data_IF_954829932205
#
_entry.id   IF_954829932205
#
_cell.length_a   1.000
_cell.length_b   1.000
_cell.length_c   1.000
_cell.angle_alpha   90.00
_cell.angle_beta   90.00
_cell.angle_gamma   90.00
#
_symmetry.space_group_name_H-M   'P 1'
#
loop_
_entity.id
_entity.type
_entity.pdbx_description
1 polymer ?
#
# COMPACT_ATOMS: atom_id res chain seq x y z
N UNK A 1 -0.78 -30.77 -35.92
CA UNK A 1 -1.28 -29.81 -34.83
C UNK A 1 -0.44 -29.11 -33.76
N UNK A 2 0.02 -28.16 -34.17
CA UNK A 2 0.52 -27.89 -32.94
C UNK A 2 -0.39 -27.17 -32.00
N UNK A 3 -0.27 -27.49 -30.74
CA UNK A 3 -1.15 -26.43 -29.75
C UNK A 3 -0.47 -26.33 -28.93
N UNK A 4 -0.87 -24.35 -29.42
CA UNK A 4 0.15 -23.23 -28.30
C UNK A 4 -0.49 -23.31 -27.65
N UNK A 5 0.63 -23.57 -26.19
CA UNK A 5 0.30 -23.52 -25.06
C UNK A 5 0.65 -21.93 -24.58
N UNK A 6 0.07 -21.03 -24.73
CA UNK A 6 0.99 -19.93 -24.41
C UNK A 6 0.48 -19.54 -22.77
N UNK A 7 1.81 -19.61 -22.70
CA UNK A 7 1.81 -18.67 -21.53
C UNK A 7 1.43 -17.83 -20.82
N UNK A 8 0.33 -17.64 -20.40
CA UNK A 8 -0.76 -16.40 -20.67
C UNK A 8 -0.36 -15.97 -19.00
N UNK A 9 0.80 -15.13 -18.54
CA UNK A 9 0.61 -14.68 -16.90
C UNK A 9 -1.12 -14.43 -17.24
N UNK A 10 -1.59 -15.10 -15.91
CA UNK A 10 -2.84 -14.37 -15.53
C UNK A 10 -3.16 -12.73 -15.61
N UNK A 11 -4.16 -12.40 -16.53
CA UNK A 11 -4.32 -10.93 -16.54
C UNK A 11 -4.53 -10.53 -15.15
N UNK A 12 -3.79 -9.33 -14.96
CA UNK A 12 -3.53 -8.84 -13.66
C UNK A 12 -5.22 -7.84 -13.37
N UNK A 13 -5.71 -8.35 -11.98
CA UNK A 13 -6.27 -7.36 -11.74
C UNK A 13 -6.79 -5.88 -11.92
N UNK A 14 -7.84 -5.22 -12.06
CA UNK A 14 -7.72 -4.24 -12.19
C UNK A 14 -7.63 -3.00 -11.18
N UNK A 15 -7.74 -3.60 -9.93
CA UNK A 15 -8.32 -2.51 -8.96
C UNK A 15 -7.39 -3.87 -7.87
N UNK A 16 -7.12 -2.50 -6.81
CA UNK A 16 -6.42 -3.21 -5.65
C UNK A 16 -6.82 -3.09 -4.44
N UNK A 17 -7.50 -3.29 -3.40
CA UNK A 17 -7.73 -3.39 -2.45
C UNK A 17 -7.08 -3.49 -0.97
N UNK A 18 -6.52 -2.55 -0.21
CA UNK A 18 -5.14 -2.38 0.65
C UNK A 18 -5.87 -2.60 2.16
N UNK A 19 -5.92 -3.12 3.30
CA UNK A 19 -6.19 -3.41 4.54
C UNK A 19 -4.76 -2.81 5.27
N UNK A 20 -4.38 -1.98 6.21
CA UNK A 20 -3.87 -1.86 6.56
C UNK A 20 -3.86 -2.10 8.02
N UNK A 21 -2.45 -2.69 8.93
CA UNK A 21 -3.07 -3.16 10.19
C UNK A 21 -3.29 -2.00 10.77
N UNK A 22 -3.58 -2.17 11.87
CA UNK A 22 -2.82 -1.25 13.10
C UNK A 22 -1.99 -0.96 13.92
N UNK A 23 -1.11 -1.80 13.37
CA UNK A 23 0.59 -1.81 13.81
C UNK A 23 1.17 -0.61 13.01
N UNK A 24 0.67 -0.49 11.54
CA UNK A 24 0.88 0.47 10.34
C UNK A 24 0.45 2.20 10.72
N UNK A 25 -0.95 2.09 11.18
CA UNK A 25 -1.23 3.38 11.51
C UNK A 25 -1.00 4.17 13.24
N UNK A 26 -0.50 2.99 14.05
CA UNK A 26 0.28 3.47 15.34
C UNK A 26 1.06 3.84 15.57
N UNK A 27 2.47 2.96 13.96
CA UNK A 27 3.91 3.76 13.72
C UNK A 27 3.78 4.78 13.33
N UNK A 28 2.93 5.37 12.44
CA UNK A 28 2.56 6.82 11.53
C UNK A 28 1.89 7.40 12.71
N UNK A 29 1.18 6.86 13.53
CA UNK A 29 0.81 8.33 14.68
C UNK A 29 2.32 8.41 15.78
N UNK A 30 3.42 7.59 16.36
CA UNK A 30 4.41 7.38 16.94
C UNK A 30 5.38 8.19 16.05
N UNK A 31 5.60 8.48 14.65
CA UNK A 31 6.11 9.29 13.77
C UNK A 31 5.49 11.13 13.64
N UNK A 32 4.37 11.05 14.08
CA UNK A 32 4.05 12.23 14.06
C UNK A 32 4.11 12.92 14.95
N UNK A 33 3.45 12.15 16.35
CA UNK A 33 3.12 12.61 17.99
C UNK A 33 1.97 13.24 17.82
N UNK A 34 1.23 13.11 18.84
CA UNK A 34 0.15 14.14 19.65
C UNK A 34 0.50 15.99 18.95
N UNK A 35 -0.87 16.30 18.69
CA UNK A 35 -2.03 15.87 18.66
C UNK A 35 -1.50 15.50 16.80
N UNK A 36 -1.91 14.45 16.26
CA UNK A 36 -1.70 14.37 14.91
C UNK A 36 -2.57 15.01 13.58
N UNK A 37 -1.56 15.35 12.52
CA UNK A 37 -2.32 15.78 11.71
C UNK A 37 -1.35 15.50 10.23
N UNK A 38 -2.16 15.81 9.00
CA UNK A 38 -1.69 15.26 7.59
C UNK A 38 -0.52 15.64 7.49
N UNK A 39 -0.20 17.22 7.63
CA UNK A 39 0.73 18.54 7.26
C UNK A 39 1.86 17.70 7.85
N UNK A 40 1.88 16.64 9.39
CA UNK A 40 2.89 16.17 9.61
C UNK A 40 3.58 15.32 9.62
N UNK A 41 2.31 14.40 8.76
CA UNK A 41 2.03 12.81 8.10
C UNK A 41 3.25 13.35 7.30
N UNK A 42 2.11 14.06 6.01
CA UNK A 42 3.60 14.24 4.30
C UNK A 42 4.53 14.99 5.12
N UNK A 43 4.88 15.80 6.08
CA UNK A 43 6.15 16.11 6.11
C UNK A 43 7.25 14.67 6.65
N UNK A 44 6.95 14.19 7.05
CA UNK A 44 7.26 12.91 7.90
C UNK A 44 7.67 12.11 6.47
N UNK A 45 6.65 12.02 5.92
CA UNK A 45 6.86 11.45 4.70
C UNK A 45 8.24 11.60 3.73
N UNK A 46 8.22 12.94 3.27
CA UNK A 46 9.04 13.89 2.72
C UNK A 46 10.84 13.69 3.27
N UNK A 47 10.87 13.30 4.50
CA UNK A 47 11.95 13.30 5.29
C UNK A 47 12.43 11.70 5.07
N UNK A 48 11.51 11.14 5.26
CA UNK A 48 11.64 9.24 4.75
C UNK A 48 11.63 9.22 3.52
N UNK A 49 11.52 10.00 2.18
CA UNK A 49 12.32 9.67 1.41
C UNK A 49 13.05 9.85 0.62
N UNK A 50 13.78 10.44 1.34
CA UNK A 50 15.42 11.23 1.31
C UNK A 50 16.48 10.50 2.06
N UNK A 51 15.56 9.29 3.52
CA UNK A 51 16.96 8.48 3.36
C UNK A 51 16.97 7.08 3.25
N UNK A 52 16.18 6.48 2.52
CA UNK A 52 16.23 5.47 1.32
C UNK A 52 14.98 4.36 2.24
N UNK A 53 14.73 3.41 1.83
CA UNK A 53 13.86 2.37 1.96
C UNK A 53 14.82 1.18 2.41
N UNK A 54 14.71 0.06 3.28
CA UNK A 54 14.13 -0.03 4.34
C UNK A 54 14.89 0.76 5.40
N UNK A 55 13.29 1.93 6.07
CA UNK A 55 14.10 2.23 7.59
C UNK A 55 14.34 1.27 8.51
N UNK A 56 15.49 0.98 9.08
CA UNK A 56 16.22 0.30 9.64
C UNK A 56 15.94 1.08 11.02
N UNK A 57 16.31 2.03 11.25
CA UNK A 57 16.37 2.46 12.81
C UNK A 57 15.27 3.12 13.12
N UNK A 58 14.15 3.72 12.07
CA UNK A 58 12.63 3.74 12.67
C UNK A 58 11.63 3.50 11.14
N UNK A 59 11.37 1.97 11.75
CA UNK A 59 10.45 1.03 10.88
C UNK A 59 8.76 1.68 10.86
N UNK A 60 8.86 2.66 11.74
CA UNK A 60 7.43 3.64 11.36
C UNK A 60 7.60 4.63 10.46
N UNK A 61 8.23 5.34 9.89
CA UNK A 61 8.76 5.89 8.22
C UNK A 61 8.22 5.11 7.55
N UNK A 62 8.32 3.75 7.02
CA UNK A 62 8.22 3.10 6.32
C UNK A 62 6.71 2.68 6.32
N UNK A 63 5.67 2.42 7.29
CA UNK A 63 4.49 2.95 7.70
C UNK A 63 3.75 4.03 7.03
N UNK A 64 4.68 5.45 7.39
CA UNK A 64 4.54 7.07 6.92
C UNK A 64 4.26 6.63 5.47
N UNK A 65 5.52 6.54 4.96
CA UNK A 65 5.36 6.17 3.36
C UNK A 65 4.21 5.50 3.02
N UNK A 66 4.10 3.95 3.41
CA UNK A 66 2.84 3.34 3.15
C UNK A 66 1.54 4.00 2.78
N UNK A 67 1.42 4.75 3.80
CA UNK A 67 -0.11 5.18 4.28
C UNK A 67 -0.32 6.43 3.08
N UNK A 68 1.04 7.16 3.10
CA UNK A 68 0.89 8.29 1.90
C UNK A 68 0.64 7.64 0.20
N UNK A 69 1.56 6.49 -0.13
CA UNK A 69 1.06 5.67 -1.24
C UNK A 69 -0.31 5.73 -1.25
N UNK A 70 -0.68 5.22 -0.43
CA UNK A 70 -2.13 4.49 -0.47
C UNK A 70 -2.89 5.43 -0.41
N UNK A 71 -3.47 6.69 0.23
CA UNK A 71 -3.85 7.89 -0.09
C UNK A 71 -3.95 8.53 -1.09
N UNK A 72 -3.53 8.44 -2.23
CA UNK A 72 -3.26 8.65 -3.63
C UNK A 72 -4.11 8.08 -4.29
N UNK A 73 -5.33 7.10 -4.34
CA UNK A 73 -6.13 6.31 -5.00
C UNK A 73 -5.76 5.48 -6.01
N UNK A 74 -4.35 5.59 -6.32
CA UNK A 74 -3.76 4.95 -7.25
C UNK A 74 -2.32 4.58 -7.28
N UNK A 75 -2.58 3.24 -7.70
CA UNK A 75 -1.07 2.17 -7.51
C UNK A 75 -0.05 2.74 -8.65
N UNK A 76 1.19 2.49 -8.36
CA UNK A 76 2.65 3.30 -9.37
C UNK A 76 2.64 2.50 -10.62
N UNK A 77 1.59 1.31 -10.60
CA UNK A 77 1.14 0.19 -11.66
C UNK A 77 0.55 1.13 -12.60
N UNK A 78 -0.77 1.70 -12.12
CA UNK A 78 -1.77 2.97 -12.79
C UNK A 78 -2.75 2.13 -12.51
N UNK A 79 -2.85 1.06 -11.57
CA UNK A 79 -4.49 0.78 -11.06
C UNK A 79 -4.93 1.60 -9.97
N UNK A 80 -6.29 1.12 -10.21
CA UNK A 80 -7.29 2.25 -8.62
C UNK A 80 -6.69 1.08 -7.48
N UNK A 81 -6.53 1.99 -6.23
CA UNK A 81 -6.51 1.30 -5.18
C UNK A 81 -6.96 2.15 -4.08
N UNK A 82 -7.74 1.36 -3.74
CA UNK A 82 -8.78 1.94 -2.46
C UNK A 82 -7.91 0.85 -1.14
N UNK A 83 -7.79 2.13 -0.01
CA UNK A 83 -7.73 1.52 1.20
C UNK A 83 -9.36 1.18 2.21
N UNK A 84 -9.51 0.04 2.43
CA UNK A 84 -10.53 -0.72 3.34
C UNK A 84 -10.30 -0.61 4.84
N UNK A 85 -11.43 -0.46 5.87
CA UNK A 85 -11.02 -0.64 7.06
C UNK A 85 -12.20 -1.76 7.66
N UNK A 86 -12.32 -1.93 9.13
CA UNK A 86 -13.38 -2.22 9.94
C UNK A 86 -13.54 -1.79 11.18
N UNK A 87 -14.90 -1.73 11.32
CA UNK A 87 -14.88 -1.36 13.07
C UNK A 87 -14.25 -1.66 14.38
N UNK A 88 -13.56 -3.28 13.82
CA UNK A 88 -12.47 -3.18 14.26
C UNK A 88 -10.77 -2.69 14.69
N UNK A 89 -10.35 -2.44 13.27
CA UNK A 89 -9.18 -2.05 12.67
C UNK A 89 -9.87 -0.31 13.76
N UNK A 90 -10.58 0.52 13.67
CA UNK A 90 -10.98 1.94 14.00
C UNK A 90 -10.85 1.70 15.15
N UNK A 91 -11.74 1.25 16.27
CA UNK A 91 -11.85 0.91 17.54
C UNK A 91 -10.46 0.79 18.00
N UNK A 92 -9.49 -0.40 17.58
CA UNK A 92 -8.35 -0.56 18.15
C UNK A 92 -6.68 0.30 17.63
N UNK A 93 -7.21 1.29 16.60
CA UNK A 93 -6.19 1.82 16.63
C UNK A 93 -6.01 3.47 17.37
N UNK A 94 -7.69 4.10 18.06
CA UNK A 94 -7.64 5.14 18.82
C UNK A 94 -7.08 4.07 20.36
N UNK A 95 -8.01 2.78 20.59
CA UNK A 95 -7.80 2.39 22.09
C UNK A 95 -6.26 1.75 22.39
N UNK A 96 -5.46 1.76 21.23
CA UNK A 96 -4.07 1.20 21.53
C UNK A 96 -3.21 2.49 21.20
N UNK A 97 -3.46 3.69 20.64
CA UNK A 97 -2.79 4.65 20.95
C UNK A 97 -3.39 5.60 22.08
N UNK A 98 -4.17 5.25 23.26
CA UNK A 98 -4.36 5.67 24.57
C UNK A 98 -4.04 4.85 25.12
N UNK A 99 -3.77 3.56 25.12
CA UNK A 99 -3.12 2.61 25.98
C UNK A 99 -1.66 3.23 26.50
N UNK A 100 -1.65 2.48 27.34
CA UNK A 100 0.19 3.56 28.39
C UNK A 100 1.42 2.90 27.32
N UNK A 101 2.16 3.71 27.30
CA UNK A 101 3.99 3.07 27.15
C UNK A 101 4.59 2.04 27.65
N UNK A 102 4.07 2.38 29.16
CA UNK A 102 4.40 0.78 29.68
C UNK A 102 3.55 0.52 30.30
N UNK A 103 3.92 -0.92 30.57
CA UNK A 103 3.17 -2.01 31.37
C UNK A 103 3.82 -3.27 30.74
N UNK A 104 3.59 -4.49 31.00
CA UNK A 104 3.31 -6.14 30.40
C UNK A 104 2.07 -6.10 29.35
N UNK A 105 2.70 -6.78 28.26
CA UNK A 105 2.02 -7.06 27.22
C UNK A 105 2.58 -6.02 25.90
N UNK A 106 1.39 -5.61 25.24
CA UNK A 106 1.44 -4.64 23.95
C UNK A 106 1.06 -3.13 24.67
N UNK A 107 2.40 -2.85 24.18
CA UNK A 107 2.40 -0.99 24.71
C UNK A 107 1.73 -0.36 23.51
N UNK A 108 1.03 0.89 24.36
CA UNK A 108 0.18 1.81 23.47
C UNK A 108 1.16 3.07 23.57
N UNK A 109 0.90 4.00 23.09
CA UNK A 109 1.64 5.33 22.47
C UNK A 109 1.40 6.38 23.55
N UNK A 110 0.64 6.12 24.69
CA UNK A 110 -0.27 6.71 25.89
C UNK A 110 -0.38 8.07 25.47
N UNK A 111 -0.72 8.79 24.78
CA UNK A 111 -1.62 9.73 24.44
C UNK A 111 -2.87 9.62 24.94
N UNK A 112 -3.66 11.23 25.15
CA UNK A 112 -5.09 11.63 25.76
C UNK A 112 -5.94 10.62 25.05
N UNK A 113 -6.56 9.95 25.79
CA UNK A 113 -8.35 9.83 25.01
C UNK A 113 -8.39 10.66 23.65
N UNK A 114 -8.27 12.07 24.36
CA UNK A 114 -9.23 12.81 23.03
C UNK A 114 -8.23 13.17 22.11
N UNK A 115 -6.60 12.93 22.06
CA UNK A 115 -5.95 12.70 21.01
C UNK A 115 -5.81 11.63 19.90
N UNK A 116 -6.34 10.67 20.65
CA UNK A 116 -6.21 9.30 20.44
C UNK A 116 -7.49 8.67 19.42
N UNK A 117 -8.75 9.17 19.80
CA UNK A 117 -10.06 9.45 19.32
C UNK A 117 -9.73 9.99 17.89
N UNK A 118 -8.95 11.68 17.66
CA UNK A 118 -9.05 11.97 16.54
C UNK A 118 -8.42 11.01 15.66
N UNK A 119 -7.45 10.12 16.14
CA UNK A 119 -6.66 9.56 14.64
C UNK A 119 -8.00 8.86 13.91
N UNK A 120 -9.00 8.23 14.31
CA UNK A 120 -9.93 7.78 13.98
C UNK A 120 -10.48 8.65 12.41
N UNK A 121 -10.62 10.18 12.93
CA UNK A 121 -11.25 10.76 11.83
C UNK A 121 -10.28 11.33 10.91
N UNK A 122 -8.86 11.56 11.71
CA UNK A 122 -7.92 12.31 10.83
C UNK A 122 -6.89 11.18 10.08
N UNK A 123 -6.74 10.25 11.07
CA UNK A 123 -5.86 9.23 9.75
C UNK A 123 -6.79 7.78 9.58
N UNK A 124 -7.48 7.23 9.93
CA UNK A 124 -7.97 6.32 9.28
C UNK A 124 -8.86 6.58 8.28
N UNK A 125 -10.00 7.36 8.18
CA UNK A 125 -10.76 7.88 7.84
C UNK A 125 -10.22 8.33 6.76
N UNK A 126 -9.36 9.42 6.80
CA UNK A 126 -8.84 10.36 6.22
C UNK A 126 -8.01 9.60 4.56
N UNK A 127 -7.41 8.55 5.08
CA UNK A 127 -6.69 7.60 4.18
C UNK A 127 -7.69 7.23 3.53
N UNK A 128 -8.48 6.22 3.92
CA UNK A 128 -9.93 5.69 3.61
C UNK A 128 -10.52 6.98 2.23
N UNK A 129 -11.22 7.93 2.70
CA UNK A 129 -12.07 8.75 1.61
C UNK A 129 -10.99 8.97 0.72
N UNK A 130 -9.44 9.61 0.89
CA UNK A 130 -8.35 10.09 0.03
C UNK A 130 -8.75 8.69 -1.15
N UNK A 131 -8.42 7.40 -0.58
CA UNK A 131 -8.16 6.19 -1.66
C UNK A 131 -9.28 5.99 -2.55
N UNK A 132 -10.42 6.68 -2.04
CA UNK A 132 -11.75 6.30 -2.51
C UNK A 132 -12.25 4.96 -1.94
N UNK A 133 -11.52 4.37 -0.96
CA UNK A 133 -12.04 2.96 0.04
C UNK A 133 -13.36 3.60 0.36
N UNK A 134 -13.68 1.91 1.07
CA UNK A 134 -14.85 1.95 2.57
C UNK A 134 -14.52 1.21 3.79
N UNK A 135 -15.57 1.25 4.48
CA UNK A 135 -15.70 -0.01 5.30
C UNK A 135 -16.45 -0.67 5.18
N UNK A 136 -15.92 -2.24 5.28
CA UNK A 136 -16.97 -3.63 6.13
C UNK A 136 -17.53 -3.38 6.88
N UNK A 137 -17.55 -2.48 8.14
CA UNK A 137 -17.85 -2.51 8.86
C UNK A 137 -17.59 -3.35 9.94
N UNK A 138 -19.38 -4.15 10.40
CA UNK A 138 -18.59 -4.72 11.68
C UNK A 138 -17.82 -6.35 11.00
N UNK A 139 -16.89 -7.24 11.64
CA UNK A 139 -16.55 -8.43 11.38
C UNK A 139 -17.21 -9.52 11.92
N UNK A 140 -17.69 -9.73 11.74
CA UNK A 140 -18.50 -11.50 12.70
C UNK A 140 -17.59 -12.18 13.09
N UNK A 141 -16.83 -12.73 12.20
CA UNK A 141 -15.80 -13.32 12.32
C UNK A 141 -14.17 -13.14 11.82
N UNK A 142 -13.54 -13.33 12.39
CA UNK A 142 -11.80 -13.66 12.43
C UNK A 142 -11.70 -14.49 11.48
N UNK A 143 -10.55 -14.58 10.33
CA UNK A 143 -10.56 -15.37 9.03
C UNK A 143 -8.73 -15.88 9.41
N UNK A 144 -8.56 -17.09 9.10
CA UNK A 144 -6.90 -17.54 9.03
C UNK A 144 -6.93 -17.38 10.73
N UNK A 145 -7.40 -17.53 11.77
CA UNK A 145 -7.29 -17.87 13.20
C UNK A 145 -8.02 -19.22 13.50
N UNK A 146 -6.83 -20.07 13.41
CA UNK A 146 -5.60 -20.19 13.97
C UNK A 146 -4.87 -20.12 12.42
N UNK A 147 -3.84 -19.78 11.78
CA UNK A 147 -2.83 -19.82 13.15
C UNK A 147 -2.24 -18.20 13.11
N UNK A 148 -2.98 -17.28 12.75
CA UNK A 148 -3.12 -15.88 13.26
C UNK A 148 -4.16 -15.62 14.86
N UNK A 149 -3.57 -15.20 15.74
CA UNK A 149 -4.58 -14.43 16.64
C UNK A 149 -5.98 -13.96 16.44
N UNK A 150 -6.98 -13.13 17.23
CA UNK A 150 -7.74 -12.83 16.55
C UNK A 150 -8.00 -11.26 15.98
N UNK A 151 -6.74 -10.65 16.34
CA UNK A 151 -6.85 -8.89 16.10
C UNK A 151 -6.54 -9.19 14.95
N UNK A 152 -5.09 -9.97 14.35
CA UNK A 152 -4.35 -10.32 12.85
C UNK A 152 -5.60 -10.90 12.23
N UNK A 153 -6.27 -11.67 12.02
CA UNK A 153 -7.28 -12.99 12.10
C UNK A 153 -8.48 -11.78 11.53
N UNK A 154 -9.20 -10.57 12.26
CA UNK A 154 -9.92 -9.43 12.02
C UNK A 154 -9.59 -8.70 11.14
N UNK A 155 -8.29 -8.39 10.95
CA UNK A 155 -7.72 -7.63 10.00
C UNK A 155 -7.59 -8.88 8.82
N UNK A 156 -7.33 -10.11 8.78
CA UNK A 156 -7.55 -10.17 7.47
C UNK A 156 -9.00 -11.22 6.63
N UNK A 157 -9.85 -10.89 7.77
CA UNK A 157 -11.28 -10.72 7.39
C UNK A 157 -12.01 -9.51 6.97
N UNK A 158 -10.98 -7.97 6.57
CA UNK A 158 -11.40 -7.40 6.75
C UNK A 158 -10.86 -7.11 5.30
N UNK A 159 -9.47 -8.03 4.67
CA UNK A 159 -9.32 -8.11 3.02
C UNK A 159 -10.71 -8.84 2.68
N UNK A 160 -10.66 -10.29 3.06
CA UNK A 160 -11.63 -11.34 2.43
C UNK A 160 -13.23 -10.55 2.41
N UNK A 161 -13.53 -10.08 2.75
CA UNK A 161 -15.02 -8.95 2.79
C UNK A 161 -15.08 -7.80 2.40
N UNK A 162 -13.89 -6.95 1.98
CA UNK A 162 -13.78 -5.53 1.12
C UNK A 162 -13.73 -5.85 -0.50
N UNK A 163 -14.42 -4.88 -0.57
CA UNK A 163 -14.98 -4.78 -2.46
C UNK A 163 -16.10 -5.80 -2.82
N UNK A 164 -17.22 -5.76 -3.41
CA UNK A 164 -17.60 -6.73 -3.95
C UNK A 164 -17.11 -7.80 -4.51
N UNK A 165 -18.12 -8.94 -4.07
CA UNK A 165 -17.75 -10.53 -4.82
C UNK A 165 -17.61 -10.42 -6.14
N UNK A 166 -18.80 -9.66 -7.14
CA UNK A 166 -18.96 -9.83 -8.03
C UNK A 166 -18.54 -9.09 -9.11
N UNK A 167 -17.46 -8.34 -8.47
CA UNK A 167 -16.23 -7.61 -9.40
C UNK A 167 -15.40 -7.94 -9.80
N UNK A 168 -15.31 -8.99 -10.26
CA UNK A 168 -15.00 -10.20 -10.30
C UNK A 168 -12.98 -10.17 -10.57
N UNK A 169 -12.21 -9.10 -10.61
CA UNK A 169 -11.12 -8.80 -10.95
C UNK A 169 -10.08 -7.75 -9.63
N UNK A 170 -10.30 -8.14 -7.99
CA UNK A 170 -9.64 -7.42 -7.61
C UNK A 170 -8.43 -8.21 -6.84
N UNK A 171 -6.95 -7.83 -6.63
CA UNK A 171 -6.11 -8.00 -5.39
C UNK A 171 -6.48 -7.72 -4.28
N UNK A 172 -6.10 -8.31 -3.10
CA UNK A 172 -6.34 -7.68 -2.07
C UNK A 172 -4.69 -8.02 -1.71
N UNK A 173 -4.50 -6.99 -0.93
CA UNK A 173 -3.18 -7.09 0.17
C UNK A 173 -3.64 -6.30 1.11
N UNK A 174 -2.90 -7.05 2.58
CA UNK A 174 -2.90 -7.05 4.05
C UNK A 174 -1.39 -6.37 3.96
N UNK A 175 -1.14 -5.41 4.71
CA UNK A 175 -0.02 -4.55 4.58
C UNK A 175 0.37 -4.47 6.39
N UNK A 176 1.26 -5.23 6.62
CA UNK A 176 1.50 -5.33 8.50
C UNK A 176 3.05 -5.25 9.01
N UNK A 177 3.25 -4.88 10.03
CA UNK A 177 4.59 -5.56 10.85
C UNK A 177 4.21 -6.68 11.28
N UNK A 178 3.31 -6.97 11.77
CA UNK A 178 3.57 -8.31 12.78
C UNK A 178 4.23 -9.39 12.18
N UNK A 179 5.16 -10.05 12.41
CA UNK A 179 6.13 -10.84 12.22
C UNK A 179 5.36 -12.33 12.08
N UNK A 180 4.07 -12.82 12.95
CA UNK A 180 3.38 -13.56 12.86
C UNK A 180 2.78 -13.87 12.19
N UNK A 181 1.57 -12.59 11.37
CA UNK A 181 0.97 -12.56 10.49
C UNK A 181 1.21 -12.71 9.44
N UNK A 182 3.17 -11.64 8.92
CA UNK A 182 3.71 -12.11 7.57
C UNK A 182 4.56 -13.25 7.17
N UNK A 183 4.29 -14.52 8.63
CA UNK A 183 4.58 -15.87 8.00
C UNK A 183 3.63 -16.60 8.46
N UNK A 184 2.68 -16.64 8.32
CA UNK A 184 1.22 -17.47 8.82
C UNK A 184 1.52 -17.45 7.66
N UNK A 185 0.44 -19.11 7.79
CA UNK A 185 0.23 -20.27 5.98
C UNK A 185 -1.36 -19.65 6.22
N UNK A 186 -2.17 -18.89 5.43
CA UNK A 186 -3.42 -18.54 5.36
C UNK A 186 -3.84 -19.21 4.27
N UNK A 187 -4.85 -19.24 4.55
CA UNK A 187 -6.24 -19.22 3.05
C UNK A 187 -6.17 -18.51 2.37
N UNK A 188 -6.30 -18.60 0.68
CA UNK A 188 -7.08 -17.42 -0.16
C UNK A 188 -6.11 -16.87 -0.89
N UNK A 189 -6.40 -15.94 -1.61
CA UNK A 189 -5.49 -15.05 -2.08
C UNK A 189 -5.11 -13.74 -2.00
N UNK A 190 -5.41 -13.29 -0.60
CA UNK A 190 -4.58 -12.24 -0.38
C UNK A 190 -3.14 -12.13 0.29
N UNK A 191 -2.62 -11.13 -0.23
CA UNK A 191 -1.51 -10.77 0.00
C UNK A 191 -1.01 -9.75 1.51
N UNK A 192 -0.38 -10.75 1.98
CA UNK A 192 0.10 -10.05 3.43
C UNK A 192 1.90 -9.67 3.25
N UNK A 193 2.18 -8.50 3.33
CA UNK A 193 3.27 -8.06 3.17
C UNK A 193 3.62 -6.65 4.27
N UNK A 194 5.06 -6.64 4.29
CA UNK A 194 5.78 -5.42 5.04
C UNK A 194 5.30 -3.61 4.79
N UNK A 195 5.06 -3.07 5.28
CA UNK A 195 5.17 -1.39 4.69
C UNK A 195 6.79 -1.36 3.85
N UNK A 196 7.59 -1.78 4.28
CA UNK A 196 9.02 -1.86 3.33
C UNK A 196 8.88 -2.65 2.07
N UNK A 197 8.56 -3.88 2.13
CA UNK A 197 8.46 -4.94 0.77
C UNK A 197 7.33 -4.03 -0.08
N UNK A 198 6.30 -3.40 0.57
CA UNK A 198 5.26 -2.37 -0.58
C UNK A 198 5.68 -1.17 -0.49
N UNK A 199 6.33 -0.45 0.18
CA UNK A 199 7.07 0.26 -0.63
C UNK A 199 8.47 0.42 -1.79
N UNK A 200 8.81 -0.98 -1.69
CA UNK A 200 10.21 -0.64 -2.38
C UNK A 200 9.58 -1.83 -3.91
N UNK A 201 8.27 -2.40 -4.02
CA UNK A 201 7.59 -2.64 -5.00
C UNK A 201 7.19 -1.50 -5.71
N UNK A 202 6.44 -0.63 -5.38
CA UNK A 202 5.50 0.53 -5.19
C UNK A 202 6.71 1.66 -6.21
N UNK A 203 8.21 1.99 -5.53
CA UNK A 203 8.93 2.54 -6.34
C UNK A 203 9.46 2.06 -7.43
N UNK A 204 9.81 0.83 -7.09
CA UNK A 204 9.98 -0.31 -8.53
C UNK A 204 9.28 0.35 -9.62
N UNK A 205 7.67 0.46 -9.54
CA UNK A 205 7.04 0.41 -10.38
C UNK A 205 7.02 2.04 -11.03
N UNK A 206 6.66 2.52 -10.21
CA UNK A 206 7.35 4.25 -10.06
C UNK A 206 8.28 4.17 -11.55
N UNK A 207 9.48 3.70 -10.94
CA UNK A 207 10.63 4.20 -11.75
C UNK A 207 10.23 3.68 -13.35
N UNK A 208 9.61 2.26 -13.46
CA UNK A 208 9.12 1.57 -14.56
C UNK A 208 8.23 2.65 -14.93
N UNK A 209 7.38 2.75 -15.10
CA UNK A 209 6.46 4.30 -15.10
C UNK A 209 7.57 5.40 -16.10
N UNK A 210 7.96 5.53 -15.58
CA UNK A 210 9.43 7.32 -15.47
C UNK A 210 9.43 6.87 -16.61
N UNK A 211 10.65 5.21 -16.51
CA UNK A 211 11.31 5.37 -17.95
C UNK A 211 10.85 5.01 -19.16
N UNK A 212 9.72 4.67 -19.12
CA UNK A 212 8.19 3.99 -20.08
C UNK A 212 7.96 5.49 -20.48
N UNK A 213 7.55 6.57 -19.62
CA UNK A 213 7.07 7.75 -20.28
C UNK A 213 8.26 8.33 -21.02
N UNK A 214 9.69 8.47 -20.54
CA UNK A 214 10.82 9.29 -21.06
C UNK A 214 11.08 7.93 -22.24
N UNK A 215 10.89 7.08 -22.93
CA UNK A 215 10.97 5.66 -23.91
C UNK A 215 9.82 6.40 -24.82
N UNK A 216 8.72 6.65 -24.55
CA UNK A 216 7.52 7.52 -25.53
C UNK A 216 7.63 9.10 -25.78
N UNK A 217 8.65 9.93 -24.87
CA UNK A 217 8.96 10.80 -25.39
C UNK A 217 10.39 11.47 -25.83
N UNK A 218 10.86 10.17 -26.29
CA UNK A 218 12.00 10.01 -27.74
C UNK A 218 11.14 10.47 -28.71
N UNK A 219 10.85 11.11 -29.61
CA UNK A 219 10.49 11.19 -30.99
C UNK A 219 11.31 10.14 -31.57
N UNK A 220 11.31 9.68 -32.79
CA UNK A 220 12.27 9.17 -33.46
C UNK A 220 12.68 10.59 -34.11
N UNK A 221 14.09 10.32 -33.79
CA UNK A 221 15.33 11.11 -34.62
C UNK A 221 15.44 10.23 -36.07
N UNK A 222 14.19 9.94 -37.03
CA UNK A 222 14.59 9.82 -38.04
C UNK A 222 15.33 10.73 -39.18
N UNK A 223 16.75 9.92 -38.85
CA UNK A 223 17.83 10.21 -39.74
C UNK A 223 17.54 10.85 -41.01
N UNK A 224 17.44 12.34 -41.98
CA UNK A 224 17.61 12.75 -43.21
C UNK A 224 18.81 12.66 -43.43
N UNK A 225 19.40 11.96 -43.04
CA UNK A 225 21.14 12.39 -44.03
C UNK A 225 21.73 10.58 -44.87
N UNK A 226 21.59 10.79 -46.18
CA UNK A 226 22.38 9.78 -47.10
C UNK A 226 21.19 8.51 -47.91
N UNK A 227 20.19 9.39 -48.67
CA UNK A 227 19.53 8.87 -49.98
C UNK A 227 20.41 9.91 -50.28
N UNK A 228 21.43 10.02 -51.11
CA UNK A 228 21.29 10.60 -52.46
C UNK A 228 23.54 10.16 -52.64
N UNK A 229 23.35 8.43 -53.08
CA UNK A 229 24.25 8.11 -54.33
C UNK A 229 23.27 7.10 -54.82
N UNK A 230 22.72 7.20 -56.03
CA UNK A 230 22.30 6.93 -56.90
C UNK A 230 22.83 8.01 -58.34
N UNK A 231 23.65 8.28 -59.56
CA UNK A 231 22.75 9.05 -60.60
C UNK A 231 23.69 10.24 -60.79
N UNK A 232 24.54 10.11 -60.94
CA UNK A 232 25.91 10.82 -61.45
C UNK A 232 26.40 9.97 -62.67
N UNK A 233 25.43 9.61 -63.89
CA UNK A 233 26.09 9.93 -65.46
C UNK A 233 27.46 10.06 -65.70
N UNK A 234 27.55 8.59 -66.59
CA UNK A 234 28.23 8.53 -67.53
C UNK A 234 28.42 9.92 -68.42
N UNK A 235 29.04 10.75 -69.08
CA UNK A 235 29.42 10.85 -70.15
C UNK A 235 30.14 12.30 -70.24
N UNK A 236 31.66 11.73 -71.07
CA UNK A 236 32.55 12.72 -71.78
C UNK A 236 33.41 12.83 -71.17
#
# INVERSE_FOLDING_TARGET
MPTDAGTGSPARASRLVVILDVNVYLDAARVVGAPFTWERLVAAGVRARADGVPHRRDPGLDSVLTILACAGGQHADGRSLSVWTSDHINLMVASKAAHPTSGVGNPGLGWLDADAQTLLEDLVWEVVIRSEGDTVGEIVSAYGDPPLDHEDGTVYATARDADDPDDGYVDRVCITRDTGFLNASLPGLIQVVSPSTWILEYQAEERKRAMRRLGAARPHLTSPFLLALSDSRIRR
#
